data_IF_671771812092
#
_entry.id   IF_671771812092
#
_cell.length_a   1.000
_cell.length_b   1.000
_cell.length_c   1.000
_cell.angle_alpha   90.00
_cell.angle_beta   90.00
_cell.angle_gamma   90.00
#
_symmetry.space_group_name_H-M   'P 1'
#
loop_
_entity.id
_entity.type
_entity.pdbx_description
1 polymer ?
#
# COMPACT_ATOMS: atom_id res chain seq x y z
N UNK A 1 16.65 -9.45 1.13
CA UNK A 1 16.41 -8.00 0.40
C UNK A 1 14.39 -7.95 0.55
N UNK A 2 14.49 -7.11 1.15
CA UNK A 2 12.88 -6.91 1.08
C UNK A 2 12.22 -5.99 0.22
N UNK A 3 11.09 -6.48 -0.66
CA UNK A 3 10.65 -5.87 -2.23
C UNK A 3 9.24 -4.94 -1.63
N UNK A 4 8.96 -4.10 -2.24
CA UNK A 4 7.59 -3.73 -1.93
C UNK A 4 6.91 -3.03 -3.32
N UNK A 5 5.39 -3.42 -3.59
CA UNK A 5 4.85 -2.96 -4.59
C UNK A 5 4.19 -0.96 -4.43
N UNK A 6 4.25 -0.82 -5.58
CA UNK A 6 4.24 0.81 -5.62
C UNK A 6 2.39 1.37 -5.60
N UNK A 7 1.98 0.26 -5.36
CA UNK A 7 0.50 0.39 -5.72
C UNK A 7 -0.69 0.62 -4.49
N UNK A 8 -0.39 0.87 -3.28
CA UNK A 8 -0.77 1.21 -2.09
C UNK A 8 -0.25 2.05 -0.73
N UNK A 9 0.23 2.88 -1.12
CA UNK A 9 0.96 3.85 0.51
C UNK A 9 1.80 3.50 0.64
N UNK A 10 3.40 2.98 -0.63
CA UNK A 10 4.21 2.33 -0.53
C UNK A 10 4.87 2.79 0.32
N UNK A 11 5.30 4.29 0.53
CA UNK A 11 6.27 5.04 1.21
C UNK A 11 5.60 4.91 2.90
N UNK A 12 5.15 4.92 3.13
CA UNK A 12 4.20 4.44 4.89
C UNK A 12 4.65 3.53 4.58
N UNK A 13 4.27 2.42 4.12
CA UNK A 13 4.84 0.87 4.31
C UNK A 13 6.50 0.65 4.40
N UNK A 14 6.98 1.33 3.55
CA UNK A 14 8.48 1.14 4.05
C UNK A 14 9.24 2.19 4.75
N UNK A 15 8.12 3.10 5.55
CA UNK A 15 8.59 4.00 6.74
C UNK A 15 8.94 3.05 8.14
N UNK A 16 7.39 2.00 8.05
CA UNK A 16 6.78 0.71 8.96
C UNK A 16 7.46 -0.30 9.37
N UNK A 17 8.13 -1.02 7.64
CA UNK A 17 8.98 -1.69 7.52
C UNK A 17 10.31 -0.99 8.28
N UNK A 18 10.90 -0.11 8.06
CA UNK A 18 12.29 0.47 8.33
C UNK A 18 12.44 0.38 9.60
N UNK A 19 11.48 1.35 10.51
CA UNK A 19 11.21 0.71 11.93
C UNK A 19 11.18 -0.46 12.84
N UNK A 20 10.69 -0.74 12.07
CA UNK A 20 10.06 -2.89 12.55
C UNK A 20 11.74 -3.16 12.74
N UNK A 21 12.68 -2.87 11.67
CA UNK A 21 13.56 -3.96 11.23
C UNK A 21 15.02 -3.20 12.14
N UNK A 22 15.01 -2.09 12.47
CA UNK A 22 15.68 -0.94 13.43
C UNK A 22 15.40 -1.48 14.72
N UNK A 23 14.59 -1.64 15.26
CA UNK A 23 13.93 -1.95 16.87
C UNK A 23 13.79 -0.33 17.04
N UNK A 24 12.92 -0.02 16.25
CA UNK A 24 12.14 1.52 16.81
C UNK A 24 12.97 2.65 17.27
N UNK A 25 13.90 3.07 16.55
CA UNK A 25 15.01 4.23 16.88
C UNK A 25 14.32 5.33 15.81
N UNK A 26 13.61 6.36 16.13
CA UNK A 26 13.07 6.84 15.27
C UNK A 26 13.84 7.80 14.41
N UNK A 27 14.97 8.45 15.66
CA UNK A 27 15.46 9.53 15.19
C UNK A 27 16.96 9.12 13.87
N UNK A 28 17.05 7.65 13.83
CA UNK A 28 17.60 7.28 12.58
C UNK A 28 16.60 7.40 10.84
N UNK A 29 15.09 7.30 11.08
CA UNK A 29 14.41 7.44 10.29
C UNK A 29 14.58 8.77 8.97
N UNK A 30 15.38 9.78 9.49
CA UNK A 30 15.61 10.75 8.33
C UNK A 30 17.05 11.09 7.79
N UNK A 31 17.84 10.13 7.94
CA UNK A 31 19.41 9.96 7.98
C UNK A 31 19.53 9.25 6.97
N UNK A 32 18.29 8.50 5.88
CA UNK A 32 18.82 7.62 4.78
C UNK A 32 17.87 7.40 3.96
N UNK A 33 18.45 7.46 2.70
CA UNK A 33 17.57 7.46 1.61
C UNK A 33 16.72 5.77 1.84
N UNK A 34 15.13 5.84 1.79
CA UNK A 34 14.30 4.54 1.90
C UNK A 34 14.37 3.45 0.86
N UNK A 35 14.33 4.57 -0.37
CA UNK A 35 14.67 3.29 -1.51
C UNK A 35 15.37 2.98 -2.18
N UNK A 36 16.55 3.20 -1.17
CA UNK A 36 17.68 2.14 -1.54
C UNK A 36 17.72 1.25 -0.56
N UNK A 37 17.54 1.42 0.29
CA UNK A 37 16.64 0.14 1.53
C UNK A 37 16.12 -1.23 1.38
N UNK A 38 14.67 -0.41 0.95
CA UNK A 38 13.64 -0.69 0.68
C UNK A 38 13.10 -0.83 -0.54
N UNK A 39 13.64 -1.63 -1.94
CA UNK A 39 13.77 -1.25 -3.43
C UNK A 39 11.71 -1.58 -2.98
N UNK A 40 11.75 -0.91 -4.38
CA UNK A 40 10.15 -1.14 -4.93
C UNK A 40 10.47 -2.09 -5.77
N UNK A 41 9.45 -3.17 -6.00
CA UNK A 41 9.41 -4.31 -6.95
C UNK A 41 9.46 -3.79 -8.68
N UNK A 42 8.60 -2.90 -8.64
CA UNK A 42 8.22 -2.25 -10.39
C UNK A 42 9.73 -1.48 -10.53
N UNK A 43 10.82 -1.18 -9.75
CA UNK A 43 12.12 -0.82 -9.97
C UNK A 43 13.21 -1.75 -9.89
N UNK A 44 13.38 -2.93 -10.13
CA UNK A 44 14.32 -4.43 -9.98
C UNK A 44 15.64 -3.98 -9.77
N UNK A 45 16.60 -3.75 -9.21
CA UNK A 45 17.87 -3.20 -8.76
C UNK A 45 18.41 -4.37 -9.56
N UNK A 46 19.47 -4.20 -10.52
CA UNK A 46 19.73 -5.57 -11.20
C UNK A 46 21.49 -6.15 -10.09
N UNK A 47 21.67 -7.51 -9.97
CA UNK A 47 22.12 -8.17 -9.23
C UNK A 47 22.04 -8.35 -7.95
N UNK A 48 20.84 -7.97 -7.47
CA UNK A 48 20.09 -7.96 -6.09
C UNK A 48 19.23 -9.24 -5.92
N UNK A 49 19.42 -10.77 -5.23
CA UNK A 49 18.79 -11.76 -5.30
C UNK A 49 17.64 -11.19 -3.87
N UNK A 50 16.30 -11.37 -4.46
CA UNK A 50 15.04 -11.48 -3.92
C UNK A 50 14.97 -12.45 -3.16
N UNK A 51 15.00 -12.00 -1.45
CA UNK A 51 14.78 -13.16 -0.31
C UNK A 51 13.48 -13.68 0.33
N UNK A 52 12.99 -11.60 0.19
CA UNK A 52 11.45 -11.83 1.00
C UNK A 52 10.61 -10.88 0.17
N UNK A 53 9.37 -10.51 -0.02
CA UNK A 53 8.34 -9.99 -0.71
C UNK A 53 7.56 -9.51 0.17
N UNK A 54 7.34 -8.17 0.72
CA UNK A 54 6.21 -7.63 1.03
C UNK A 54 5.33 -6.94 0.36
N UNK A 55 3.96 -7.27 0.48
CA UNK A 55 3.37 -6.79 -0.64
C UNK A 55 2.10 -6.46 0.16
N UNK A 56 1.68 -5.31 -0.28
CA UNK A 56 0.84 -4.25 0.63
C UNK A 56 -0.33 -4.32 -0.38
N UNK A 57 -1.27 -4.72 -0.29
CA UNK A 57 -2.59 -4.26 -1.21
C UNK A 57 -3.51 -3.39 -0.36
N UNK A 58 -4.14 -2.34 -1.26
CA UNK A 58 -5.35 -1.50 -0.93
C UNK A 58 -6.45 -1.72 -1.50
N UNK A 59 -7.92 -1.42 -0.79
CA UNK A 59 -9.16 -1.62 -1.78
C UNK A 59 -8.89 -0.53 -2.95
N UNK A 60 -9.34 -1.11 -3.85
CA UNK A 60 -9.27 -0.52 -5.50
C UNK A 60 -10.03 0.91 -5.94
N UNK A 61 -10.74 1.12 -4.89
CA UNK A 61 -11.85 2.28 -5.18
C UNK A 61 -10.63 3.47 -4.36
N UNK A 62 -10.10 3.29 -3.20
CA UNK A 62 -9.02 4.14 -2.45
C UNK A 62 -7.85 4.47 -3.78
N UNK A 63 -7.46 3.20 -3.67
CA UNK A 63 -6.16 3.33 -4.40
C UNK A 63 -6.07 4.04 -6.23
N UNK A 64 -7.36 3.78 -6.44
CA UNK A 64 -7.78 4.71 -8.04
C UNK A 64 -7.45 5.83 -7.52
N UNK A 65 -8.26 6.48 -6.44
CA UNK A 65 -8.35 7.88 -6.01
C UNK A 65 -6.76 8.56 -6.01
N UNK A 66 -5.40 7.52 -5.27
CA UNK A 66 -4.40 7.93 -4.93
C UNK A 66 -3.42 8.31 -6.00
N UNK A 67 -4.11 6.85 -7.11
CA UNK A 67 -3.17 6.76 -8.20
C UNK A 67 -3.56 7.65 -8.96
N UNK A 68 -4.77 8.62 -9.33
CA UNK A 68 -5.32 9.78 -9.92
C UNK A 68 -4.32 10.87 -9.79
N UNK A 69 -4.30 11.18 -8.28
CA UNK A 69 -3.39 12.31 -7.51
C UNK A 69 -1.62 11.99 -7.99
N UNK A 70 -1.36 10.62 -7.53
CA UNK A 70 -0.03 10.48 -7.75
C UNK A 70 0.45 10.65 -9.51
N UNK A 71 -0.39 10.20 -10.56
CA UNK A 71 -0.23 10.70 -11.89
C UNK A 71 -0.50 12.31 -12.01
N UNK A 72 -1.39 13.22 -11.25
CA UNK A 72 -1.29 14.56 -11.46
C UNK A 72 -0.33 15.13 -11.24
N UNK A 73 0.50 14.52 -9.85
CA UNK A 73 1.91 15.30 -9.12
C UNK A 73 2.79 15.18 -9.78
N UNK A 74 3.22 13.86 -10.59
CA UNK A 74 4.12 13.84 -11.35
C UNK A 74 4.59 14.60 -12.21
N UNK A 75 5.42 15.29 -12.55
CA UNK A 75 6.04 16.43 -13.93
C UNK A 75 6.60 15.03 -14.79
N UNK A 76 6.31 13.87 -14.90
CA UNK A 76 6.80 12.98 -15.95
C UNK A 76 5.69 12.68 -16.57
N UNK A 77 4.32 12.32 -16.01
CA UNK A 77 3.23 12.00 -16.16
C UNK A 77 2.45 12.73 -16.49
N UNK A 78 2.37 14.02 -15.72
CA UNK A 78 1.64 15.34 -15.76
C UNK A 78 0.00 14.80 -16.18
N UNK A 79 -0.89 13.95 -15.67
CA UNK A 79 -2.30 13.67 -16.01
C UNK A 79 -3.37 14.61 -16.57
N UNK A 80 -4.08 15.26 -17.37
CA UNK A 80 -4.50 16.18 -17.26
C UNK A 80 -6.30 15.85 -17.66
N UNK A 81 -6.34 14.35 -17.99
CA UNK A 81 -7.68 14.13 -17.76
C UNK A 81 -8.24 14.49 -16.53
N UNK A 82 -9.70 13.91 -16.89
CA UNK A 82 -10.41 13.99 -15.57
C UNK A 82 -10.53 12.68 -14.60
N UNK A 83 -10.90 12.42 -13.62
CA UNK A 83 -11.22 11.36 -12.36
C UNK A 83 -12.04 10.23 -12.99
N UNK A 84 -13.12 10.28 -13.86
CA UNK A 84 -13.85 9.54 -14.07
C UNK A 84 -13.26 9.21 -15.78
N UNK A 85 -12.37 9.29 -16.84
CA UNK A 85 -11.75 9.01 -17.71
C UNK A 85 -10.51 8.10 -16.90
N UNK A 86 -9.74 8.84 -15.62
CA UNK A 86 -8.94 7.91 -15.43
C UNK A 86 -9.07 6.49 -14.49
N UNK A 87 -10.59 6.81 -14.06
CA UNK A 87 -11.08 5.15 -13.52
C UNK A 87 -11.85 4.28 -14.46
N UNK A 88 -11.72 5.08 -15.85
CA UNK A 88 -12.13 4.22 -16.70
C UNK A 88 -11.16 3.89 -17.29
N UNK A 89 -9.43 3.83 -17.56
CA UNK A 89 -8.45 3.67 -17.61
C UNK A 89 -7.95 2.66 -16.95
N UNK A 90 -8.08 2.90 -15.63
CA UNK A 90 -7.68 2.10 -14.62
C UNK A 90 -8.71 0.25 -14.65
N UNK A 91 -9.91 0.73 -15.10
CA UNK A 91 -10.60 -0.43 -15.37
C UNK A 91 -10.27 -0.92 -16.66
N UNK A 92 -10.13 -0.64 -17.68
CA UNK A 92 -9.97 -1.27 -18.93
C UNK A 92 -7.64 -1.84 -19.32
N UNK A 93 -7.08 -1.80 -17.79
CA UNK A 93 -5.60 -1.67 -17.68
C UNK A 93 -5.06 -1.12 -18.57
N UNK A 94 -5.37 0.20 -18.53
CA UNK A 94 -4.58 1.41 -19.71
C UNK A 94 -3.79 2.36 -18.90
N UNK A 95 -3.61 1.64 -17.91
CA UNK A 95 -2.69 2.85 -16.75
C UNK A 95 -0.97 2.13 -16.93
N UNK A 96 -0.26 3.06 -16.61
CA UNK A 96 0.99 2.54 -16.17
C UNK A 96 0.76 1.03 -15.38
N UNK A 97 2.13 0.33 -15.14
CA UNK A 97 1.88 -0.46 -13.89
C UNK A 97 1.01 -1.95 -14.30
N UNK A 98 0.06 -1.49 -15.56
CA UNK A 98 -0.90 -3.10 -15.88
C UNK A 98 -1.98 -3.08 -14.97
N UNK A 99 -2.50 -4.33 -14.95
CA UNK A 99 -3.95 -4.14 -14.20
C UNK A 99 -3.78 -4.62 -12.77
N UNK A 100 -4.18 -3.44 -11.64
CA UNK A 100 -4.19 -3.97 -10.14
C UNK A 100 -5.00 -5.74 -10.37
N UNK A 101 -5.80 -5.36 -11.05
CA UNK A 101 -6.56 -6.57 -10.79
C UNK A 101 -6.06 -8.23 -10.76
N UNK A 102 -5.23 -8.44 -12.18
CA UNK A 102 -4.37 -9.51 -11.96
C UNK A 102 -3.34 -9.92 -10.95
N UNK A 103 -2.55 -8.11 -10.82
CA UNK A 103 -1.69 -8.14 -10.10
C UNK A 103 -1.77 -8.66 -8.68
N UNK A 104 -2.75 -7.76 -7.78
CA UNK A 104 -3.54 -7.88 -6.59
C UNK A 104 -3.74 -9.43 -6.47
N UNK A 105 -4.34 -10.17 -7.38
CA UNK A 105 -4.73 -11.21 -7.12
C UNK A 105 -3.39 -13.03 -7.49
N UNK A 106 -2.39 -12.48 -8.23
CA UNK A 106 -1.62 -13.16 -8.63
C UNK A 106 -0.13 -13.41 -6.92
N UNK A 107 -0.30 -11.91 -6.23
CA UNK A 107 0.09 -12.10 -4.90
C UNK A 107 -0.50 -12.95 -3.88
N UNK A 108 -1.77 -12.74 -3.95
CA UNK A 108 -2.80 -13.58 -3.05
C UNK A 108 -2.75 -14.50 -3.12
N UNK A 109 -2.57 -15.04 -4.12
CA UNK A 109 -2.17 -16.92 -4.69
C UNK A 109 -0.91 -17.24 -3.67
N UNK A 110 0.46 -16.45 -4.17
CA UNK A 110 1.80 -16.59 -3.28
C UNK A 110 1.38 -16.31 -1.80
N UNK A 111 0.33 -15.71 -0.96
CA UNK A 111 0.49 -15.10 0.31
C UNK A 111 1.05 -16.49 0.95
N UNK A 112 0.70 -17.35 0.66
CA UNK A 112 1.03 -18.69 1.72
C UNK A 112 2.94 -19.18 1.61
N UNK A 113 3.28 -18.62 0.36
CA UNK A 113 4.76 -18.64 0.37
C UNK A 113 5.90 -18.07 1.80
N UNK A 114 6.71 -18.74 2.33
CA UNK A 114 7.60 -18.62 3.21
C UNK A 114 8.08 -17.49 2.90
N UNK A 115 8.26 -16.42 1.94
CA UNK A 115 9.56 -15.29 1.74
C UNK A 115 8.16 -14.63 1.30
N UNK A 116 6.49 -14.57 1.11
CA UNK A 116 6.05 -13.29 0.93
C UNK A 116 5.17 -12.87 2.24
N UNK A 117 5.06 -11.74 2.44
CA UNK A 117 4.26 -11.68 3.19
C UNK A 117 3.12 -10.81 3.33
N UNK A 118 2.08 -10.74 2.60
CA UNK A 118 0.59 -10.12 2.08
C UNK A 118 0.04 -9.69 3.22
N UNK A 119 0.10 -7.70 2.84
CA UNK A 119 -0.84 -7.05 4.05
C UNK A 119 -1.95 -6.50 3.16
N UNK A 120 -2.99 -6.48 4.21
CA UNK A 120 -4.07 -4.95 3.06
C UNK A 120 -3.76 -3.67 4.10
N UNK A 121 -3.71 -2.37 3.22
CA UNK A 121 -3.33 -1.22 3.79
C UNK A 121 -4.76 -0.83 5.05
N UNK A 122 -6.27 -1.67 4.32
CA UNK A 122 -7.15 -0.91 5.54
C UNK A 122 -6.57 -2.01 7.04
N UNK A 123 -5.54 -3.21 6.79
CA UNK A 123 -5.42 -3.69 8.91
C UNK A 123 -4.53 -2.75 9.51
N UNK A 124 -4.28 -1.81 8.73
CA UNK A 124 -3.11 -0.50 9.80
C UNK A 124 -3.79 -0.01 10.54
N UNK A 125 -5.11 0.17 9.55
CA UNK A 125 -6.09 1.35 10.85
C UNK A 125 -6.81 0.53 11.32
N UNK A 126 -7.49 -0.72 11.23
CA UNK A 126 -7.63 -1.70 12.31
C UNK A 126 -7.42 -1.84 13.27
N UNK A 127 -6.36 -2.85 13.52
CA UNK A 127 -5.27 -3.60 14.10
C UNK A 127 -3.90 -3.85 14.06
N UNK A 128 -3.25 -2.29 14.01
CA UNK A 128 -1.99 -2.51 13.72
C UNK A 128 -1.28 -2.81 14.34
N UNK A 129 -1.66 -3.07 15.69
CA UNK A 129 -0.37 -4.38 16.38
C UNK A 129 -0.30 -5.48 16.02
N UNK A 130 -1.16 -6.65 15.21
CA UNK A 130 -1.27 -7.36 15.14
C UNK A 130 -0.25 -6.98 13.37
N UNK A 131 -0.30 -6.21 12.79
CA UNK A 131 0.21 -6.13 11.55
C UNK A 131 1.71 -5.63 11.98
N UNK A 132 2.00 -5.28 12.85
CA UNK A 132 3.52 -4.50 13.18
C UNK A 132 3.93 -6.04 13.96
N UNK A 133 3.15 -7.12 14.24
CA UNK A 133 3.38 -8.28 14.94
C UNK A 133 3.62 -9.22 13.94
N UNK A 134 3.19 -9.55 12.91
CA UNK A 134 3.39 -9.93 11.82
C UNK A 134 4.29 -9.20 10.63
N UNK A 135 4.66 -8.70 10.88
CA UNK A 135 6.03 -7.78 9.88
C UNK A 135 7.00 -8.11 10.82
N UNK A 136 7.19 -7.87 12.14
CA UNK A 136 8.37 -8.01 13.21
C UNK A 136 8.54 -9.81 13.09
N UNK A 137 7.80 -10.45 13.12
CA UNK A 137 7.84 -12.57 12.85
C UNK A 137 8.66 -12.38 11.44
N UNK A 138 7.63 -11.70 10.15
CA UNK A 138 8.14 -12.16 9.12
C UNK A 138 9.81 -11.46 8.46
N UNK A 139 10.42 -10.59 9.23
CA UNK A 139 11.85 -10.23 9.13
C UNK A 139 12.57 -10.83 10.20
N UNK A 140 12.05 -10.93 10.72
CA UNK A 140 12.59 -12.24 12.33
C UNK A 140 13.60 -11.05 13.21
N UNK A 141 12.53 -9.95 13.42
CA UNK A 141 12.95 -9.31 14.35
C UNK A 141 12.09 -9.98 15.54
N UNK A 142 13.18 -10.08 16.73
CA UNK A 142 12.59 -10.74 18.14
C UNK A 142 12.26 -9.94 18.96
N UNK A 143 10.71 -9.42 19.28
CA UNK A 143 10.59 -8.06 20.19
C UNK A 143 9.86 -9.21 21.49
N UNK A 144 10.16 -8.66 22.59
CA UNK A 144 9.07 -8.70 23.68
C UNK A 144 7.93 -7.75 23.32
N UNK A 145 6.85 -8.11 24.71
CA UNK A 145 5.47 -7.63 24.76
C UNK A 145 6.21 -6.01 25.00
N UNK A 146 6.75 -5.62 26.25
CA UNK A 146 6.93 -3.85 25.77
C UNK A 146 7.80 -3.37 24.59
N UNK A 147 8.37 -4.17 23.60
CA UNK A 147 8.63 -3.31 22.43
C UNK A 147 8.32 -3.45 21.60
N UNK A 148 6.95 -4.72 21.21
CA UNK A 148 5.93 -4.89 20.54
C UNK A 148 5.46 -3.80 20.76
N UNK A 149 4.68 -3.05 22.17
CA UNK A 149 3.97 -2.21 22.36
C UNK A 149 4.72 -0.56 21.95
N UNK A 150 6.46 -0.15 22.20
CA UNK A 150 6.91 0.82 21.72
C UNK A 150 6.76 0.88 20.21
N UNK A 151 6.96 -0.05 19.61
CA UNK A 151 7.18 0.04 18.41
C UNK A 151 5.24 0.27 17.28
N UNK A 152 4.69 -0.58 18.17
CA UNK A 152 3.14 0.02 17.67
C UNK A 152 2.59 1.47 17.83
N UNK A 153 3.54 1.90 18.95
CA UNK A 153 2.74 3.91 19.35
C UNK A 153 4.18 4.56 17.98
N UNK A 154 5.41 3.82 18.02
CA UNK A 154 5.90 5.01 16.97
C UNK A 154 5.17 4.65 15.74
N UNK A 155 4.75 3.61 15.02
CA UNK A 155 4.16 3.37 14.14
C UNK A 155 3.02 4.24 13.99
N UNK A 156 2.19 4.08 14.73
CA UNK A 156 1.10 4.94 15.06
C UNK A 156 1.16 7.05 14.90
N UNK A 157 2.30 7.05 15.45
CA UNK A 157 3.13 8.31 15.88
C UNK A 157 3.37 8.81 13.93
N UNK A 158 3.74 7.89 13.38
CA UNK A 158 4.37 7.58 11.93
C UNK A 158 2.87 8.43 10.83
N UNK A 159 2.48 7.11 11.06
CA UNK A 159 1.20 7.39 10.36
C UNK A 159 0.19 8.55 10.25
N UNK A 160 0.36 9.21 11.67
CA UNK A 160 -0.67 10.32 12.03
C UNK A 160 0.57 11.60 11.34
N UNK A 161 1.62 11.56 11.12
CA UNK A 161 2.86 12.40 10.65
C UNK A 161 2.33 12.23 9.23
N UNK A 162 2.74 11.53 8.57
CA UNK A 162 2.44 11.07 7.00
C UNK A 162 0.83 11.10 6.86
N UNK A 163 -0.06 11.40 6.76
CA UNK A 163 -1.25 11.25 7.13
C UNK A 163 -1.92 13.38 7.32
N UNK A 164 -0.83 13.84 8.07
CA UNK A 164 -0.91 15.12 8.48
C UNK A 164 -0.27 16.13 7.14
N UNK A 165 0.96 15.25 6.89
CA UNK A 165 1.88 16.08 5.79
C UNK A 165 1.18 16.12 4.73
N UNK A 166 0.49 15.45 3.78
CA UNK A 166 -0.45 15.27 3.02
C UNK A 166 -0.89 16.84 2.26
N UNK A 167 -0.17 16.94 1.65
CA UNK A 167 -0.71 18.94 1.27
C UNK A 167 -1.44 18.48 0.11
N UNK A 168 -1.91 17.17 -0.23
CA UNK A 168 -2.65 17.20 -1.29
C UNK A 168 -4.39 17.25 -0.64
N UNK A 169 -5.02 17.88 -1.70
CA UNK A 169 -6.39 18.75 -1.84
C UNK A 169 -7.71 17.35 -1.05
N UNK A 170 -7.19 16.07 -1.29
CA UNK A 170 -8.30 15.19 -0.60
C UNK A 170 -6.81 14.09 0.40
N UNK A 171 -7.09 13.89 1.39
CA UNK A 171 -6.03 13.04 2.23
C UNK A 171 -6.44 11.76 1.81
N UNK A 172 -5.56 11.24 1.25
CA UNK A 172 -5.38 10.05 0.42
C UNK A 172 -5.21 8.75 1.28
N UNK A 173 -4.54 9.28 2.63
CA UNK A 173 -4.10 8.63 3.84
C UNK A 173 -5.04 7.49 4.38
N UNK A 174 -6.67 7.96 4.60
CA UNK A 174 -7.82 7.27 5.00
C UNK A 174 -8.45 6.19 4.30
N UNK A 175 -9.20 5.14 4.86
CA UNK A 175 -9.77 4.44 4.10
C UNK A 175 -11.23 4.68 3.99
N UNK A 176 -11.81 5.05 2.72
CA UNK A 176 -12.94 5.27 2.65
C UNK A 176 -12.96 6.38 1.65
N UNK A 177 -12.01 7.22 1.11
CA UNK A 177 -11.43 8.34 0.81
C UNK A 177 -11.96 8.69 -0.79
N UNK A 178 -12.32 7.34 -1.11
CA UNK A 178 -13.20 7.17 -2.62
C UNK A 178 -14.74 7.77 -2.86
N UNK A 179 -15.48 7.68 -1.51
CA UNK A 179 -16.94 8.16 -1.19
C UNK A 179 -16.90 9.94 -1.32
N UNK A 180 -15.41 10.19 -1.52
CA UNK A 180 -15.67 12.20 -1.78
C UNK A 180 -15.50 12.71 -2.88
N UNK A 181 -15.16 11.32 -4.22
CA UNK A 181 -14.64 11.61 -5.28
C UNK A 181 -15.78 10.51 -6.15
N UNK A 182 -16.15 9.64 -5.82
CA UNK A 182 -16.93 8.75 -6.77
C UNK A 182 -18.80 9.73 -6.75
N UNK A 183 -19.03 9.30 -7.94
CA UNK A 183 -20.23 9.60 -8.24
C UNK A 183 -21.30 8.13 -8.15
N UNK A 184 -22.32 8.58 -7.69
CA UNK A 184 -23.17 7.17 -7.61
C UNK A 184 -23.07 6.07 -8.61
N UNK A 185 -23.16 7.10 -9.64
CA UNK A 185 -23.01 5.53 -11.75
C UNK A 185 -21.78 5.23 -11.32
N UNK A 186 -20.61 6.30 -10.86
CA UNK A 186 -19.09 5.42 -10.87
C UNK A 186 -19.04 5.10 -10.24
N UNK A 187 -19.65 4.46 -9.01
CA UNK A 187 -19.35 3.54 -7.98
C UNK A 187 -20.34 2.29 -8.44
N UNK A 188 -21.29 2.03 -8.93
CA UNK A 188 -22.07 1.05 -9.72
C UNK A 188 -21.21 0.84 -10.55
N UNK A 189 -20.90 1.24 -11.67
CA UNK A 189 -19.84 0.77 -12.93
C UNK A 189 -19.09 0.03 -11.69
N UNK A 190 -18.04 0.85 -11.30
CA UNK A 190 -16.50 0.01 -9.98
C UNK A 190 -17.40 -1.28 -10.26
N UNK A 191 -18.45 -1.50 -8.99
CA UNK A 191 -18.89 -2.54 -8.32
C UNK A 191 -19.40 -3.62 -9.35
N UNK A 192 -19.55 -3.28 -10.07
CA UNK A 192 -19.76 -4.45 -11.02
C UNK A 192 -18.67 -5.19 -11.85
N UNK A 193 -17.68 -4.17 -12.04
CA UNK A 193 -16.31 -4.60 -12.76
C UNK A 193 -15.58 -5.30 -11.50
N UNK A 194 -15.45 -4.60 -10.50
CA UNK A 194 -14.65 -5.53 -9.48
C UNK A 194 -16.07 -6.90 -8.99
N UNK A 195 -16.77 -7.38 -8.94
CA UNK A 195 -17.51 -8.30 -8.34
C UNK A 195 -17.25 -9.25 -9.87
N UNK A 196 -17.02 -9.08 -11.23
CA UNK A 196 -16.56 -9.53 -12.17
C UNK A 196 -14.97 -9.88 -12.75
N UNK A 197 -14.24 -8.86 -11.87
CA UNK A 197 -12.67 -9.61 -11.76
C UNK A 197 -12.11 -10.35 -10.91
N UNK A 198 -12.99 -9.93 -9.68
CA UNK A 198 -12.71 -10.77 -8.32
C UNK A 198 -13.32 -12.15 -8.42
N UNK A 199 -14.23 -12.44 -9.04
CA UNK A 199 -15.52 -13.89 -8.87
C UNK A 199 -14.34 -14.97 -8.81
N UNK A 200 -13.44 -14.71 -9.19
CA UNK A 200 -12.81 -16.49 -8.29
C UNK A 200 -11.59 -16.23 -7.28
N UNK A 201 -11.39 -14.86 -6.84
CA UNK A 201 -10.69 -14.76 -6.06
C UNK A 201 -11.55 -15.07 -4.46
N UNK A 202 -10.90 -15.44 -3.69
CA UNK A 202 -11.64 -15.24 -1.97
C UNK A 202 -11.20 -14.30 -1.75
N UNK A 203 -10.26 -13.51 -2.50
CA UNK A 203 -9.81 -11.90 -1.38
C UNK A 203 -10.46 -11.06 -1.90
N UNK A 204 -10.59 -10.57 -0.39
CA UNK A 204 -11.77 -9.45 0.36
C UNK A 204 -10.79 -8.24 0.70
N UNK A 205 -11.91 -7.11 0.62
CA UNK A 205 -11.45 -5.66 0.92
C UNK A 205 -12.38 -4.85 2.13
N UNK A 206 -11.54 -4.15 2.70
CA UNK A 206 -12.95 -3.39 3.44
C UNK A 206 -12.54 -1.95 2.82
N UNK A 207 -14.14 -1.74 2.30
CA UNK A 207 -14.29 -0.02 1.45
C UNK A 207 -14.67 0.84 2.72
N UNK A 208 -14.94 0.67 4.10
CA UNK A 208 -15.53 0.92 4.41
C UNK A 208 -14.57 1.19 6.37
N UNK A 209 -13.88 2.39 6.96
CA UNK A 209 -14.22 1.87 8.19
C UNK A 209 -14.18 3.37 9.14
#
# INVERSE_FOLDING_TARGET
MVLMSLHAGTSLLQEVVFLVSQGADPDEIGLMNIDEQLPVIEYPQPGLDVIQVIYMARNPKDLVVSYYQFHRSLRTMSYRGTFQEFCRRFMSDKLAYGSWFEHVQEFWEHRLDSNVLFLKYEDMFKDLGTMVEHLARFLGVSCDKTQLEVLVENCNQLIEQCCKSEALSISSCRVGVWRDVFTVSMNETFDAYYRQKMAKSDLSFDFYL
#
